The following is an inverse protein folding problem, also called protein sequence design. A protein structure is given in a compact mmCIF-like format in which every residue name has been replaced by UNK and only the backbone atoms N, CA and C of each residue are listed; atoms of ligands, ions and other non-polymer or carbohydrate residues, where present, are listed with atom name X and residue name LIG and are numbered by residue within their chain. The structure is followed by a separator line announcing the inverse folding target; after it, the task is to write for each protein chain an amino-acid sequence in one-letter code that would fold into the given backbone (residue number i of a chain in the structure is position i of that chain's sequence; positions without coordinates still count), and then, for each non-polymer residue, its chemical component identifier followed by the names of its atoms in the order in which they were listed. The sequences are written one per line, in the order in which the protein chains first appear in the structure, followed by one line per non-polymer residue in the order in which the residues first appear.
data_IF_984695718154
#
_entry.id   IF_984695718154
#
_cell.length_a   1.000
_cell.length_b   1.000
_cell.length_c   1.000
_cell.angle_alpha   90.00
_cell.angle_beta   90.00
_cell.angle_gamma   90.00
#
_symmetry.space_group_name_H-M   'P 1'
#
loop_
_entity.id
_entity.type
_entity.pdbx_description
1 polymer ?
#
# COMPACT_ATOMS: atom_id res chain seq x y z
N UNK A 1 -15.31 -0.48 -3.21
CA UNK A 1 -14.66 0.53 -2.47
C UNK A 1 -13.25 1.19 -2.96
N UNK A 2 -12.81 1.88 -2.10
CA UNK A 2 -11.10 2.41 -1.82
C UNK A 2 -10.47 1.83 -0.64
N UNK A 3 -9.34 1.77 -0.92
CA UNK A 3 -8.44 1.19 0.40
C UNK A 3 -7.67 2.32 0.13
N UNK A 4 -7.11 3.39 1.29
CA UNK A 4 -6.16 3.84 1.61
C UNK A 4 -5.24 3.59 2.70
N UNK A 5 -3.66 3.51 2.05
CA UNK A 5 -2.25 3.18 2.71
C UNK A 5 -1.47 3.82 3.04
N UNK A 6 -0.41 4.09 3.26
CA UNK A 6 1.18 4.40 2.95
C UNK A 6 2.11 3.60 2.59
N UNK A 7 2.71 3.76 1.84
CA UNK A 7 4.33 3.18 1.16
C UNK A 7 5.50 3.58 0.91
N UNK A 8 6.50 3.62 0.60
CA UNK A 8 7.75 3.68 -0.12
C UNK A 8 7.87 2.94 -1.10
N UNK A 9 8.94 4.03 -1.83
CA UNK A 9 9.09 3.76 -2.92
C UNK A 9 10.67 2.77 -3.06
N UNK A 10 11.03 2.18 -1.73
CA UNK A 10 12.37 2.08 -1.59
C UNK A 10 12.29 0.74 -0.43
N UNK A 11 13.17 -0.14 -0.77
CA UNK A 11 13.16 -1.37 0.39
C UNK A 11 13.96 -1.22 1.63
N UNK A 12 15.08 -0.43 1.25
CA UNK A 12 16.49 0.00 1.97
C UNK A 12 16.17 1.23 2.74
N UNK A 13 15.66 1.02 4.33
CA UNK A 13 16.03 2.46 4.61
C UNK A 13 17.29 2.82 5.69
N UNK A 14 17.97 3.58 5.53
CA UNK A 14 19.01 3.86 6.68
C UNK A 14 18.73 4.70 7.32
N UNK A 15 19.37 4.42 8.56
CA UNK A 15 18.68 4.81 9.98
C UNK A 15 17.74 4.31 10.50
N UNK A 16 16.66 5.22 11.66
CA UNK A 16 15.51 5.07 11.91
C UNK A 16 14.65 5.40 11.49
N UNK A 17 13.49 4.11 10.97
CA UNK A 17 12.44 4.44 9.73
C UNK A 17 11.05 5.61 10.43
N UNK A 18 10.96 5.96 11.73
CA UNK A 18 10.60 6.64 12.11
C UNK A 18 11.38 8.17 12.08
N UNK A 19 11.89 8.74 11.43
CA UNK A 19 12.72 9.71 11.02
C UNK A 19 12.76 9.69 9.88
N UNK A 20 12.18 8.75 8.87
CA UNK A 20 12.31 8.50 7.32
C UNK A 20 10.98 9.05 6.79
N UNK A 21 10.85 10.67 6.30
CA UNK A 21 9.42 11.03 5.99
C UNK A 21 9.19 10.93 4.40
N UNK A 22 9.31 9.59 4.06
CA UNK A 22 8.93 9.27 3.11
C UNK A 22 8.02 8.60 2.61
N UNK A 23 7.26 8.32 3.83
CA UNK A 23 5.98 7.66 3.36
C UNK A 23 4.97 8.32 2.90
N UNK A 24 4.16 7.78 1.87
CA UNK A 24 3.29 8.63 0.93
C UNK A 24 1.82 8.07 0.77
N UNK A 25 1.01 8.91 1.39
CA UNK A 25 -0.20 8.17 1.16
C UNK A 25 -0.55 8.17 -0.26
N UNK A 26 -1.28 6.79 0.15
CA UNK A 26 -2.09 6.43 -1.70
C UNK A 26 -3.41 5.54 -1.43
N UNK A 27 -4.42 5.52 -2.63
CA UNK A 27 -5.35 5.17 -2.51
C UNK A 27 -5.71 4.71 -3.80
N UNK A 28 -6.12 3.50 -3.64
CA UNK A 28 -6.62 2.15 -4.41
C UNK A 28 -7.98 1.57 -4.40
N UNK A 29 -8.21 1.47 -6.21
CA UNK A 29 -9.98 0.48 -5.80
C UNK A 29 -9.60 -0.82 -5.55
N UNK A 30 -11.07 -1.02 -4.23
CA UNK A 30 -10.70 -2.27 -4.14
C UNK A 30 -11.72 -3.21 -4.60
N UNK A 31 -11.10 -4.32 -5.04
CA UNK A 31 -11.90 -5.57 -5.81
C UNK A 31 -12.82 -6.51 -4.50
N UNK A 32 -13.82 -7.53 -5.40
CA UNK A 32 -14.43 -8.13 -4.53
C UNK A 32 -14.16 -9.67 -5.15
N UNK A 33 -13.74 -10.59 -4.74
CA UNK A 33 -13.93 -11.76 -4.91
C UNK A 33 -15.30 -12.39 -5.08
N UNK A 34 -15.60 -13.60 -5.68
CA UNK A 34 -16.67 -14.54 -5.27
C UNK A 34 -17.62 -14.79 -4.19
N UNK A 35 -16.21 -14.99 -3.59
CA UNK A 35 -16.78 -15.89 -2.28
C UNK A 35 -16.90 -14.03 -1.06
N UNK A 36 -16.89 -12.96 -1.62
CA UNK A 36 -16.94 -11.84 -0.71
C UNK A 36 -16.04 -11.49 -0.18
N UNK A 37 -14.24 -11.92 -0.84
CA UNK A 37 -13.01 -11.38 0.19
C UNK A 37 -12.86 -10.14 -0.84
N UNK A 38 -11.83 -9.24 0.13
CA UNK A 38 -11.28 -8.28 -0.77
C UNK A 38 -10.05 -8.36 -1.39
N UNK A 39 -10.12 -8.32 -2.55
CA UNK A 39 -8.73 -8.44 -3.11
C UNK A 39 -7.58 -7.08 -3.28
N UNK A 40 -6.90 -7.15 -3.09
CA UNK A 40 -5.93 -5.97 -2.23
C UNK A 40 -5.21 -5.97 -3.86
N UNK A 41 -5.13 -6.71 -4.11
CA UNK A 41 -3.67 -6.86 -5.74
C UNK A 41 -2.99 -6.41 -5.64
N UNK A 42 -2.09 -7.05 -4.80
CA UNK A 42 -0.37 -6.17 -3.95
C UNK A 42 0.52 -6.81 -5.03
N UNK A 43 0.19 -8.16 -6.12
CA UNK A 43 0.85 -8.15 -7.17
C UNK A 43 0.55 -6.92 -8.34
N UNK A 44 -0.17 -6.25 -8.29
CA UNK A 44 -0.01 -4.86 -9.01
C UNK A 44 0.56 -3.52 -8.79
N UNK A 45 1.33 -3.62 -10.00
CA UNK A 45 1.95 -2.20 -9.21
C UNK A 45 1.09 -0.85 -9.18
N UNK A 46 1.71 -0.14 -8.33
CA UNK A 46 0.71 1.31 -7.77
C UNK A 46 0.92 2.33 -9.10
#
# INVERSE_FOLDING_TARGET
DVMIYHARVYEQIRGNSLYDFNRHTRARVLKWDEKGFPDFRQDQRD
#
